data_IF_425517928216
#
_entry.id   IF_425517928216
#
_cell.length_a   1.000
_cell.length_b   1.000
_cell.length_c   1.000
_cell.angle_alpha   90.00
_cell.angle_beta   90.00
_cell.angle_gamma   90.00
#
_symmetry.space_group_name_H-M   'P 1'
#
loop_
_entity.id
_entity.type
_entity.pdbx_description
1 polymer ?
#
# COMPACT_ATOMS: atom_id res chain seq x y z
N UNK A 1 -1.70 5.90 -0.08
CA UNK A 1 -1.19 7.32 -0.96
C UNK A 1 -0.75 6.96 -2.07
N UNK A 2 -1.46 8.10 -3.04
CA UNK A 2 -0.92 7.32 -4.74
C UNK A 2 0.24 8.04 -4.92
N UNK A 3 1.41 6.94 -5.24
CA UNK A 3 2.43 7.23 -5.44
C UNK A 3 3.13 8.01 -6.73
N UNK A 4 3.47 9.15 -7.18
CA UNK A 4 3.49 9.88 -8.57
C UNK A 4 5.16 9.45 -8.20
N UNK A 5 5.72 8.85 -9.76
CA UNK A 5 7.46 8.83 -10.17
C UNK A 5 7.45 10.12 -9.92
N UNK A 6 7.03 11.12 -10.30
CA UNK A 6 7.38 12.56 -11.18
C UNK A 6 7.82 13.92 -9.33
N UNK A 7 7.52 13.05 -8.32
CA UNK A 7 7.70 13.55 -7.11
C UNK A 7 8.96 12.85 -5.88
N UNK A 8 9.92 13.85 -5.14
CA UNK A 8 10.67 12.96 -4.36
C UNK A 8 9.58 12.17 -3.40
N UNK A 9 10.04 10.98 -2.91
CA UNK A 9 9.38 10.16 -1.93
C UNK A 9 9.48 11.17 -0.46
N UNK A 10 10.38 11.93 -0.29
CA UNK A 10 10.18 12.48 1.00
C UNK A 10 9.41 13.78 1.19
N UNK A 11 9.04 14.26 0.47
CA UNK A 11 7.75 15.32 0.10
C UNK A 11 6.52 14.45 -0.23
N UNK A 12 6.34 13.19 -1.06
CA UNK A 12 5.33 12.47 -0.98
C UNK A 12 5.07 12.33 0.33
N UNK A 13 5.37 11.93 1.57
CA UNK A 13 5.62 11.37 3.00
C UNK A 13 5.19 12.55 3.83
N UNK A 14 5.84 13.68 3.65
CA UNK A 14 5.85 14.74 4.10
C UNK A 14 3.70 15.14 3.88
N UNK A 15 3.69 15.11 3.21
CA UNK A 15 2.67 15.03 2.64
C UNK A 15 1.72 13.93 3.12
N UNK A 16 1.73 12.99 3.13
CA UNK A 16 0.86 11.85 4.03
C UNK A 16 0.76 12.07 5.05
N UNK A 17 2.05 12.13 6.48
CA UNK A 17 2.07 12.49 7.51
C UNK A 17 1.58 13.76 7.89
N UNK A 18 0.76 14.67 7.15
CA UNK A 18 0.23 16.22 7.67
C UNK A 18 -1.09 15.76 7.16
N UNK A 19 -1.52 14.65 6.21
CA UNK A 19 -3.30 14.66 6.37
C UNK A 19 -3.49 13.47 7.04
N UNK A 20 -3.03 12.38 7.08
CA UNK A 20 -3.49 11.13 7.86
C UNK A 20 -3.51 11.72 9.12
N UNK A 21 -5.18 11.40 9.81
CA UNK A 21 -5.34 11.94 11.29
C UNK A 21 -4.67 11.18 12.26
N UNK A 22 -4.46 11.41 13.36
CA UNK A 22 -3.73 10.56 14.27
C UNK A 22 -4.66 10.45 15.48
N UNK A 23 -4.50 9.21 16.29
CA UNK A 23 -5.29 9.16 17.66
C UNK A 23 -6.16 7.92 17.85
N UNK A 24 -6.82 7.00 16.19
CA UNK A 24 -7.55 6.03 16.44
C UNK A 24 -6.59 4.69 16.23
N UNK A 25 -7.32 3.70 15.91
CA UNK A 25 -6.73 2.68 15.46
C UNK A 25 -6.97 2.53 14.11
N UNK A 26 -5.60 2.67 13.13
CA UNK A 26 -5.58 2.60 11.84
C UNK A 26 -4.60 1.41 11.52
N UNK A 27 -5.19 1.22 10.46
CA UNK A 27 -4.61 0.00 9.39
C UNK A 27 -3.34 0.56 9.03
N UNK A 28 -2.47 -0.68 8.62
CA UNK A 28 -1.30 -0.22 8.43
C UNK A 28 -1.10 1.22 7.08
N UNK A 29 -0.31 2.40 6.56
CA UNK A 29 0.09 3.11 5.41
C UNK A 29 -0.22 2.36 4.05
N UNK A 30 -1.03 2.72 3.20
CA UNK A 30 -0.73 2.03 1.99
C UNK A 30 -0.31 2.88 0.36
N UNK A 31 0.52 2.65 0.24
CA UNK A 31 1.67 2.99 -0.94
C UNK A 31 0.72 2.07 -2.02
N UNK A 32 0.24 3.20 -2.93
CA UNK A 32 0.02 2.95 -4.46
C UNK A 32 0.35 3.43 -5.45
N UNK A 33 0.83 1.66 -5.82
CA UNK A 33 2.19 1.80 -7.36
C UNK A 33 1.44 1.77 -8.49
N UNK A 34 1.07 2.69 -9.44
CA UNK A 34 0.53 2.03 -10.53
C UNK A 34 0.95 2.93 -11.42
N UNK A 35 0.82 2.65 -12.71
CA UNK A 35 1.40 3.58 -14.05
C UNK A 35 -0.06 5.17 -14.34
N UNK A 36 -1.01 4.35 -14.39
CA UNK A 36 -1.84 5.54 -14.00
C UNK A 36 -1.77 6.77 -13.81
N UNK A 37 -3.01 7.27 -14.15
CA UNK A 37 -2.80 9.09 -13.27
C UNK A 37 -1.70 10.17 -14.85
N UNK A 38 -0.96 11.08 -13.73
CA UNK A 38 -0.26 12.09 -14.65
C UNK A 38 1.36 12.45 -14.32
N UNK A 39 1.58 11.06 -14.34
CA UNK A 39 3.26 10.72 -14.30
C UNK A 39 3.37 10.00 -15.60
N UNK A 40 4.12 10.09 -16.49
CA UNK A 40 4.69 9.45 -17.52
C UNK A 40 5.65 8.46 -17.38
N UNK A 41 6.51 9.47 -16.39
CA UNK A 41 7.74 8.09 -15.75
C UNK A 41 7.76 7.09 -15.60
N UNK A 42 8.68 6.06 -15.97
CA UNK A 42 8.87 4.53 -15.47
C UNK A 42 10.36 4.16 -14.85
N UNK A 43 10.41 5.04 -13.75
CA UNK A 43 11.96 4.41 -13.00
C UNK A 43 11.96 3.30 -13.18
N UNK A 44 13.76 3.12 -13.24
CA UNK A 44 14.18 2.17 -12.81
C UNK A 44 13.87 1.44 -11.45
N UNK A 45 13.87 0.19 -11.22
CA UNK A 45 13.98 -0.38 -9.76
C UNK A 45 14.56 0.33 -8.95
N UNK A 46 16.13 0.70 -8.72
CA UNK A 46 16.56 1.13 -8.22
C UNK A 46 16.37 2.85 -7.87
N UNK A 47 16.15 3.36 -8.69
CA UNK A 47 15.29 4.83 -9.01
C UNK A 47 14.00 4.97 -8.25
N UNK A 48 13.16 3.43 -8.19
CA UNK A 48 12.10 3.63 -7.36
C UNK A 48 12.12 3.21 -5.90
N UNK A 49 13.12 2.61 -5.54
CA UNK A 49 13.73 1.81 -4.58
C UNK A 49 14.32 3.28 -3.40
N UNK A 50 14.94 4.03 -4.36
CA UNK A 50 15.21 5.34 -3.32
C UNK A 50 14.25 6.07 -2.85
N UNK A 51 13.50 6.62 -3.97
CA UNK A 51 12.35 7.23 -3.63
C UNK A 51 11.30 6.53 -2.41
N UNK A 52 10.92 5.51 -2.86
CA UNK A 52 10.11 4.36 -1.82
C UNK A 52 11.01 4.27 -0.07
N UNK A 53 12.43 3.96 -0.49
CA UNK A 53 13.01 4.05 1.37
C UNK A 53 12.76 5.81 1.24
N UNK A 54 12.81 6.74 1.41
CA UNK A 54 12.15 8.23 1.49
C UNK A 54 11.22 8.44 1.67
N UNK A 55 10.19 7.78 1.16
CA UNK A 55 8.75 7.57 1.93
C UNK A 55 8.54 6.75 2.95
N UNK A 56 9.05 5.78 2.85
CA UNK A 56 8.69 4.74 3.72
C UNK A 56 9.63 4.79 4.93
N UNK A 57 10.25 5.81 5.16
CA UNK A 57 11.13 5.49 6.95
C UNK A 57 10.49 6.48 7.52
N UNK A 58 10.00 7.60 7.16
CA UNK A 58 9.61 9.27 7.91
C UNK A 58 7.92 8.31 7.61
N UNK A 59 7.42 7.38 7.39
CA UNK A 59 6.03 7.23 7.47
C UNK A 59 5.62 6.14 8.17
N UNK A 60 6.70 5.27 8.16
CA UNK A 60 6.76 3.97 9.11
C UNK A 60 7.21 4.33 10.29
N UNK A 61 7.88 5.46 10.74
CA UNK A 61 8.32 6.00 12.40
C UNK A 61 7.17 6.54 12.34
N UNK A 62 6.38 6.84 11.75
CA UNK A 62 5.41 8.44 12.07
C UNK A 62 4.27 7.28 12.90
N UNK A 63 3.68 6.33 11.92
CA UNK A 63 2.82 5.24 12.19
C UNK A 63 3.01 4.13 12.83
N UNK A 64 4.38 3.53 13.20
CA UNK A 64 4.35 2.46 13.90
C UNK A 64 4.21 1.28 13.11
N UNK A 65 4.00 1.50 11.69
CA UNK A 65 3.79 0.16 11.07
C UNK A 65 4.41 -0.07 10.04
N UNK A 66 4.94 -1.14 9.28
CA UNK A 66 5.30 -1.40 7.96
C UNK A 66 4.12 -1.51 6.63
N UNK A 67 4.51 -0.21 5.85
CA UNK A 67 3.19 0.15 5.06
C UNK A 67 3.17 -1.25 3.69
N UNK A 68 1.97 -0.94 3.32
CA UNK A 68 1.42 -2.26 2.22
C UNK A 68 1.50 -1.51 0.83
N UNK A 69 1.95 -2.31 -0.02
CA UNK A 69 2.12 -1.62 -1.50
C UNK A 69 1.17 -2.31 -2.09
N UNK A 70 0.31 -1.14 -2.54
CA UNK A 70 -0.61 -1.79 -3.37
C UNK A 70 -0.11 -1.49 -4.94
N UNK A 71 -0.57 -2.58 -5.76
CA UNK A 71 0.00 -3.01 -7.11
C UNK A 71 -1.04 -3.20 -7.84
N UNK A 72 -0.82 -3.02 -9.43
CA UNK A 72 -1.38 -3.13 -10.31
C UNK A 72 -0.56 -4.24 -11.25
N UNK A 73 -1.28 -5.07 -11.61
CA UNK A 73 -0.59 -6.38 -12.01
C UNK A 73 0.41 -5.77 -13.19
N UNK A 74 0.25 -4.80 -14.07
CA UNK A 74 1.64 -4.35 -14.72
C UNK A 74 2.68 -3.65 -13.92
N UNK A 75 2.25 -3.17 -12.44
CA UNK A 75 3.63 -2.80 -11.90
C UNK A 75 4.10 -4.02 -10.66
N UNK A 76 3.21 -4.76 -10.74
CA UNK A 76 3.79 -6.03 -10.07
C UNK A 76 4.91 -6.33 -10.63
N UNK A 77 4.36 -7.04 -12.41
CA UNK A 77 5.36 -7.89 -13.00
C UNK A 77 6.49 -6.73 -13.14
N UNK A 78 6.43 -5.33 -13.42
CA UNK A 78 7.52 -4.13 -13.30
C UNK A 78 8.73 -4.25 -11.74
N UNK A 79 7.88 -4.48 -11.14
CA UNK A 79 8.85 -3.74 -9.95
C UNK A 79 8.65 -5.10 -8.62
N UNK A 80 7.65 -5.93 -8.83
CA UNK A 80 7.63 -7.05 -7.40
C UNK A 80 8.82 -7.62 -6.59
N UNK A 81 9.58 -7.98 -7.81
CA UNK A 81 10.59 -9.16 -7.39
C UNK A 81 12.03 -8.35 -7.18
N UNK A 82 12.05 -6.55 -7.32
CA UNK A 82 13.04 -5.51 -7.13
C UNK A 82 13.05 -4.70 -6.58
N UNK A 83 11.75 -4.47 -5.93
CA UNK A 83 11.53 -3.39 -5.10
C UNK A 83 11.61 -3.44 -3.68
N UNK A 84 11.92 -2.86 -2.63
CA UNK A 84 12.06 -3.28 -1.08
C UNK A 84 10.53 -4.17 -0.90
N UNK A 85 11.08 -4.90 0.21
CA UNK A 85 10.45 -6.11 0.21
C UNK A 85 9.06 -5.25 1.30
N UNK A 86 7.70 -5.55 1.25
CA UNK A 86 6.18 -5.28 1.86
C UNK A 86 5.38 -5.97 1.46
N UNK A 87 4.56 -6.26 2.41
CA UNK A 87 3.31 -7.12 2.26
C UNK A 87 2.27 -6.30 1.25
N UNK A 88 1.22 -7.09 0.23
CA UNK A 88 1.22 -6.60 -1.03
C UNK A 88 -0.11 -7.10 -0.90
N UNK A 89 -1.00 -5.71 -1.51
CA UNK A 89 -2.32 -5.90 -1.71
C UNK A 89 -2.47 -5.74 -3.29
N UNK A 90 -2.62 -6.76 -4.27
CA UNK A 90 -3.03 -7.07 -5.29
C UNK A 90 -3.83 -6.71 -5.91
N UNK A 91 -4.27 -5.95 -7.00
CA UNK A 91 -5.40 -5.68 -8.17
C UNK A 91 -5.20 -7.02 -9.13
N UNK A 92 -6.37 -7.86 -8.96
CA UNK A 92 -6.66 -8.36 -10.08
C UNK A 92 -7.70 -8.78 -10.27
N UNK A 93 -8.48 -8.49 -10.91
CA UNK A 93 -10.17 -8.34 -11.08
C UNK A 93 -10.31 -9.80 -12.20
N UNK A 94 -11.57 -10.29 -11.64
CA UNK A 94 -12.04 -11.27 -11.69
C UNK A 94 -11.33 -12.81 -11.18
N UNK A 95 -10.06 -12.41 -11.46
CA UNK A 95 -8.83 -13.73 -11.24
C UNK A 95 -8.13 -13.66 -10.10
N UNK A 96 -7.89 -14.69 -9.32
CA UNK A 96 -7.14 -14.76 -7.94
C UNK A 96 -5.75 -14.18 -8.45
N UNK A 97 -5.19 -13.34 -8.16
CA UNK A 97 -3.65 -13.13 -8.40
C UNK A 97 -2.89 -14.34 -8.77
N UNK A 98 -2.05 -14.46 -9.16
CA UNK A 98 -0.98 -15.54 -9.91
C UNK A 98 0.23 -15.26 -8.36
N UNK A 99 0.73 -14.59 -7.97
CA UNK A 99 1.18 -14.63 -6.67
C UNK A 99 0.64 -14.68 -5.41
N UNK A 100 0.82 -15.60 -4.46
CA UNK A 100 0.37 -16.30 -3.38
C UNK A 100 0.56 -14.94 -2.15
N UNK A 101 1.83 -14.43 -2.22
CA UNK A 101 2.40 -13.73 -0.81
C UNK A 101 2.02 -11.88 -1.16
N UNK A 102 0.17 -12.19 -0.65
CA UNK A 102 -0.43 -11.20 -0.44
C UNK A 102 -1.32 -11.16 0.74
N UNK A 103 -1.58 -9.66 1.34
CA UNK A 103 -2.43 -9.51 2.17
C UNK A 103 -3.91 -9.23 2.27
N UNK A 104 -3.95 -8.16 0.97
CA UNK A 104 -4.97 -7.98 0.30
C UNK A 104 -5.19 -8.38 -1.17
N UNK A 105 -6.75 -8.44 -1.34
CA UNK A 105 -6.94 -8.50 -3.29
C UNK A 105 -8.08 -7.64 -3.38
N UNK A 106 -7.80 -6.63 -4.53
CA UNK A 106 -8.52 -6.18 -4.47
C UNK A 106 -9.15 -6.95 -6.38
N UNK A 107 -10.34 -7.36 -5.95
CA UNK A 107 -10.98 -8.08 -7.23
C UNK A 107 -11.83 -7.80 -8.10
N UNK A 108 -12.80 -6.68 -7.84
CA UNK A 108 -13.61 -5.65 -8.52
C UNK A 108 -13.43 -4.36 -8.38
N UNK A 109 -13.56 -3.82 -9.11
CA UNK A 109 -13.70 -1.62 -9.23
C UNK A 109 -15.21 -1.17 -9.68
N UNK A 110 -15.75 -1.81 -10.00
CA UNK A 110 -17.65 -1.76 -10.23
C UNK A 110 -18.48 -2.16 -9.04
N UNK A 111 -18.01 -2.07 -7.70
CA UNK A 111 -18.67 -2.90 -7.02
C UNK A 111 -20.04 -2.17 -6.44
N UNK A 112 -21.18 -2.58 -5.90
CA UNK A 112 -22.07 -1.79 -5.49
C UNK A 112 -22.21 -2.47 -3.72
N UNK A 113 -22.64 -1.64 -2.93
CA UNK A 113 -22.41 -1.48 -1.60
C UNK A 113 -23.44 -0.48 -0.75
N UNK A 114 -24.51 -1.37 -0.25
CA UNK A 114 -25.26 -0.28 0.67
C UNK A 114 -24.57 0.59 1.43
N UNK A 115 -24.97 2.24 0.96
CA UNK A 115 -24.07 3.35 1.56
C UNK A 115 -23.24 3.87 0.48
N UNK A 116 -23.22 3.23 -0.28
CA UNK A 116 -21.88 3.86 -1.29
C UNK A 116 -23.08 4.52 -2.83
N UNK A 117 -22.84 5.64 -2.95
CA UNK A 117 -23.35 6.05 -4.61
C UNK A 117 -22.03 5.76 -5.31
N UNK A 118 -22.45 5.37 -6.82
CA UNK A 118 -21.58 5.14 -7.57
C UNK A 118 -21.06 4.02 -7.02
N UNK A 119 -19.63 3.47 -8.64
CA UNK A 119 -18.96 2.42 -8.21
C UNK A 119 -18.05 1.86 -7.10
N UNK A 120 -17.90 1.17 -6.88
CA UNK A 120 -16.98 0.76 -5.22
C UNK A 120 -15.69 -0.24 -5.81
N UNK A 121 -14.64 -0.36 -5.11
CA UNK A 121 -13.73 -1.32 -5.28
C UNK A 121 -13.49 -2.18 -4.20
N UNK A 122 -13.86 -3.25 -4.51
CA UNK A 122 -14.38 -5.04 -3.67
C UNK A 122 -13.01 -5.16 -3.28
N UNK A 123 -12.96 -5.58 -1.71
CA UNK A 123 -11.01 -6.06 -1.16
C UNK A 123 -11.58 -6.95 -0.44
N UNK A 124 -10.99 -8.31 -0.48
CA UNK A 124 -10.87 -9.73 0.66
C UNK A 124 -9.43 -9.56 1.29
N UNK A 125 -9.87 -9.14 2.80
CA UNK A 125 -8.29 -9.79 3.32
C UNK A 125 -8.18 -11.32 3.20
N UNK A 126 -6.74 -11.46 2.84
CA UNK A 126 -6.08 -12.97 3.38
C UNK A 126 -6.01 -13.37 5.06
N UNK A 127 -6.55 -14.31 5.17
CA UNK A 127 -7.04 -14.78 6.56
C UNK A 127 -8.09 -14.75 7.17
N UNK A 128 -8.03 -14.00 8.28
CA UNK A 128 -9.74 -14.41 9.32
C UNK A 128 -9.94 -13.24 10.26
N UNK A 129 -10.35 -12.95 11.08
CA UNK A 129 -10.85 -12.16 11.67
C UNK A 129 -9.60 -11.65 12.53
N UNK A 130 -8.69 -12.65 12.98
CA UNK A 130 -7.64 -12.29 14.05
C UNK A 130 -6.46 -11.64 13.24
N UNK A 131 -6.30 -11.82 11.73
CA UNK A 131 -5.17 -10.74 10.78
C UNK A 131 -5.76 -9.46 10.41
N UNK A 132 -7.09 -9.58 10.97
CA UNK A 132 -7.41 -8.10 10.41
C UNK A 132 -7.42 -7.24 12.53
N UNK A 133 -7.50 -7.91 13.30
CA UNK A 133 -7.10 -7.34 14.56
C UNK A 133 -5.44 -7.48 14.87
N UNK A 134 -4.80 -8.15 14.08
CA UNK A 134 -2.96 -7.87 14.19
C UNK A 134 -2.80 -6.81 12.91
N UNK A 135 -3.57 -6.25 11.88
CA UNK A 135 -3.77 -5.28 11.67
C UNK A 135 -3.64 -4.04 11.95
N UNK A 136 -4.60 -4.03 13.00
CA UNK A 136 -5.17 -2.74 14.00
C UNK A 136 -3.76 -2.74 15.22
N UNK A 137 -3.69 -3.58 15.44
CA UNK A 137 -2.78 -3.79 16.84
C UNK A 137 -1.59 -2.58 16.44
N UNK A 138 -0.92 -2.44 17.78
CA UNK A 138 0.12 -1.13 17.48
C UNK A 138 0.79 -2.13 17.68
N UNK A 139 2.40 -2.04 16.55
CA UNK A 139 3.33 -2.76 16.60
C UNK A 139 4.47 -2.92 17.98
N UNK A 140 4.56 -4.20 18.67
CA UNK A 140 4.84 -4.85 19.93
C UNK A 140 6.02 -3.96 20.15
N UNK A 141 6.08 -3.06 20.97
CA UNK A 141 7.66 -2.20 21.34
C UNK A 141 8.45 -3.70 21.89
N UNK A 142 9.57 -3.73 21.30
CA UNK A 142 10.53 -4.64 21.96
C UNK A 142 10.87 -3.88 23.16
N UNK A 143 10.81 -4.86 24.00
CA UNK A 143 11.15 -4.21 25.57
C UNK A 143 13.05 -4.56 25.30
N UNK A 144 13.47 -3.31 25.54
CA UNK A 144 14.95 -3.99 24.82
C UNK A 144 15.45 -4.93 26.21
N UNK A 145 16.65 -5.76 26.05
CA UNK A 145 16.86 -5.91 27.01
C UNK A 145 17.64 -5.35 28.53
#
# INVERSE_FOLDING_TARGET
HFFTFCRPGADQAKNFIAVVPRGEPLLPPVVDIEFGGNCPQRPSPEQLNTELAAFLGPVEAAFGKQAIFYLTDEAADAYSATIIARRRWLRSLAIRPRENDWIYWQYHNMGRVDGIEGDVDLNVLKGSRETMAELFAPTPSIAGP
#
